data_IF_002114699725
#
_entry.id   IF_002114699725
#
_cell.length_a   1.000
_cell.length_b   1.000
_cell.length_c   1.000
_cell.angle_alpha   90.00
_cell.angle_beta   90.00
_cell.angle_gamma   90.00
#
_symmetry.space_group_name_H-M   'P 1'
#
loop_
_entity.id
_entity.type
_entity.pdbx_description
1 polymer ?
#
# COMPACT_ATOMS: atom_id res chain seq x y z
N UNK A 1 -36.54 -49.42 -73.48
CA UNK A 1 -36.36 -49.86 -71.88
C UNK A 1 -36.02 -51.08 -72.23
N UNK A 2 -35.19 -51.24 -70.91
CA UNK A 2 -35.19 -50.81 -69.54
C UNK A 2 -33.37 -51.11 -69.12
N UNK A 3 -33.45 -50.23 -68.29
CA UNK A 3 -32.43 -49.59 -67.53
C UNK A 3 -32.17 -50.44 -66.13
N UNK A 4 -30.71 -50.75 -66.04
CA UNK A 4 -30.08 -50.33 -64.70
C UNK A 4 -28.32 -49.84 -64.52
N UNK A 5 -27.68 -49.07 -64.39
CA UNK A 5 -27.49 -48.95 -62.78
C UNK A 5 -26.25 -48.72 -62.29
N UNK A 6 -25.33 -47.48 -61.39
CA UNK A 6 -24.61 -47.40 -61.63
C UNK A 6 -23.72 -48.19 -60.42
N UNK A 7 -22.40 -48.32 -60.41
CA UNK A 7 -21.82 -48.22 -58.93
C UNK A 7 -20.88 -47.26 -58.97
N UNK A 8 -21.17 -46.66 -57.44
CA UNK A 8 -20.48 -46.09 -56.82
C UNK A 8 -19.28 -46.57 -56.04
N UNK A 9 -18.37 -45.50 -56.02
CA UNK A 9 -16.88 -45.74 -55.02
C UNK A 9 -17.56 -44.79 -54.25
N UNK A 10 -17.74 -45.17 -52.83
CA UNK A 10 -18.14 -44.25 -51.43
C UNK A 10 -16.45 -44.76 -50.89
N UNK A 11 -15.92 -43.53 -50.44
CA UNK A 11 -15.04 -43.26 -50.16
C UNK A 11 -15.48 -43.13 -48.28
N UNK A 12 -15.57 -43.61 -47.50
CA UNK A 12 -15.43 -43.47 -45.94
C UNK A 12 -14.24 -42.36 -45.47
N UNK A 13 -14.56 -41.28 -45.12
CA UNK A 13 -13.56 -41.17 -43.89
C UNK A 13 -14.79 -40.55 -43.05
N UNK A 14 -15.68 -40.50 -42.03
CA UNK A 14 -16.42 -39.64 -41.08
C UNK A 14 -16.08 -40.37 -39.61
N UNK A 15 -16.16 -41.49 -38.91
CA UNK A 15 -16.25 -41.90 -37.86
C UNK A 15 -14.70 -41.49 -37.20
N UNK A 16 -13.82 -41.85 -37.68
CA UNK A 16 -12.79 -41.64 -36.62
C UNK A 16 -12.36 -40.24 -36.90
N UNK A 17 -12.42 -39.16 -37.29
CA UNK A 17 -12.11 -37.91 -36.99
C UNK A 17 -13.50 -37.22 -36.22
N UNK A 18 -14.49 -37.65 -36.06
CA UNK A 18 -15.68 -36.95 -35.26
C UNK A 18 -15.30 -37.79 -33.54
N UNK A 19 -14.59 -38.97 -33.63
CA UNK A 19 -14.56 -39.40 -32.20
C UNK A 19 -13.12 -38.51 -31.50
N UNK A 20 -11.82 -38.55 -32.61
CA UNK A 20 -11.01 -37.63 -32.09
C UNK A 20 -11.25 -36.34 -31.45
N UNK A 21 -12.13 -35.22 -32.73
CA UNK A 21 -12.71 -34.44 -31.89
C UNK A 21 -13.72 -34.23 -30.55
N UNK A 22 -14.26 -35.20 -30.28
CA UNK A 22 -15.17 -35.63 -29.18
C UNK A 22 -14.12 -35.63 -27.97
N UNK A 23 -12.81 -36.83 -28.46
CA UNK A 23 -11.97 -36.59 -27.15
C UNK A 23 -11.14 -35.63 -26.96
N UNK A 24 -10.42 -34.63 -28.15
CA UNK A 24 -10.15 -33.78 -27.40
C UNK A 24 -11.17 -32.79 -26.90
N UNK A 25 -12.14 -32.17 -27.29
CA UNK A 25 -13.13 -31.30 -26.59
C UNK A 25 -13.21 -31.88 -25.10
N UNK A 26 -13.40 -33.09 -24.51
CA UNK A 26 -13.25 -33.80 -23.39
C UNK A 26 -12.02 -33.46 -22.24
N UNK A 27 -10.83 -33.39 -23.25
CA UNK A 27 -9.80 -33.46 -22.55
C UNK A 27 -9.64 -31.95 -22.17
N UNK A 28 -10.29 -31.36 -22.65
CA UNK A 28 -10.00 -29.13 -22.76
C UNK A 28 -10.83 -28.98 -21.48
N UNK A 29 -12.21 -29.52 -21.18
CA UNK A 29 -13.29 -29.22 -20.48
C UNK A 29 -12.61 -29.64 -19.29
N UNK A 30 -11.67 -31.52 -19.23
CA UNK A 30 -11.08 -31.73 -18.04
C UNK A 30 -10.23 -31.03 -17.29
N UNK A 31 -9.35 -30.31 -18.66
CA UNK A 31 -8.24 -29.55 -18.11
C UNK A 31 -8.98 -28.28 -17.24
N UNK A 32 -9.60 -27.57 -18.30
CA UNK A 32 -10.28 -26.13 -17.98
C UNK A 32 -11.05 -26.30 -15.91
N UNK A 33 -11.41 -27.65 -16.15
CA UNK A 33 -11.99 -27.80 -14.70
C UNK A 33 -11.26 -27.97 -13.60
N UNK A 34 -9.90 -29.28 -14.32
CA UNK A 34 -9.26 -29.08 -13.25
C UNK A 34 -8.32 -27.74 -13.13
N UNK A 35 -7.91 -26.45 -14.00
CA UNK A 35 -7.11 -25.56 -13.68
C UNK A 35 -8.44 -24.56 -12.46
N UNK A 36 -9.42 -24.74 -12.44
CA UNK A 36 -10.58 -24.17 -11.34
C UNK A 36 -10.36 -25.16 -10.39
N UNK A 37 -9.95 -26.31 -10.17
CA UNK A 37 -9.71 -27.22 -9.25
C UNK A 37 -8.40 -27.35 -8.57
N UNK A 38 -7.38 -26.97 -9.03
CA UNK A 38 -5.76 -27.14 -8.43
C UNK A 38 -5.67 -25.56 -7.78
N UNK A 39 -5.69 -25.95 -6.25
CA UNK A 39 -5.09 -25.27 -5.83
C UNK A 39 -3.78 -24.68 -6.13
N UNK A 40 -3.76 -23.14 -7.02
CA UNK A 40 -2.55 -22.46 -7.37
C UNK A 40 -1.88 -22.11 -5.71
N UNK A 41 -0.96 -23.00 -5.20
CA UNK A 41 0.29 -23.04 -4.30
C UNK A 41 0.40 -21.78 -4.46
N UNK A 42 0.07 -21.12 -3.74
CA UNK A 42 0.66 -19.46 -3.97
C UNK A 42 2.10 -19.49 -3.48
N UNK A 43 3.01 -18.87 -3.54
CA UNK A 43 4.35 -18.48 -3.23
C UNK A 43 4.02 -17.98 -1.67
N UNK A 44 4.50 -19.02 -1.19
CA UNK A 44 5.02 -19.09 0.31
C UNK A 44 5.95 -18.97 0.37
N UNK A 45 6.16 -17.56 0.54
CA UNK A 45 7.61 -16.97 1.40
C UNK A 45 8.42 -18.25 2.20
N UNK A 46 9.69 -18.67 2.50
CA UNK A 46 10.37 -19.07 2.82
C UNK A 46 10.81 -18.40 4.49
N UNK A 47 10.14 -17.96 5.19
CA UNK A 47 10.11 -17.65 6.78
C UNK A 47 8.91 -17.19 7.32
N UNK A 48 8.32 -17.60 8.41
CA UNK A 48 7.51 -17.04 8.74
C UNK A 48 7.25 -15.56 9.41
N UNK A 49 7.52 -14.68 8.73
CA UNK A 49 8.07 -13.57 8.71
C UNK A 49 6.23 -13.00 9.50
N UNK A 50 5.89 -12.17 10.66
CA UNK A 50 4.77 -11.37 10.59
C UNK A 50 4.66 -10.36 9.47
N UNK A 51 3.02 -10.93 9.04
CA UNK A 51 2.54 -10.12 8.41
C UNK A 51 1.26 -9.23 8.76
N UNK A 52 1.90 -7.45 8.16
CA UNK A 52 1.22 -6.19 8.99
C UNK A 52 0.80 -5.38 7.97
N UNK A 53 -0.38 -5.17 7.67
CA UNK A 53 -0.73 -3.84 7.17
C UNK A 53 -0.90 -2.39 8.12
N UNK A 54 -0.50 -1.58 7.61
CA UNK A 54 -1.13 -0.04 8.71
C UNK A 54 -2.44 0.72 7.67
N UNK A 55 -3.14 0.46 8.39
CA UNK A 55 -4.30 1.07 7.34
C UNK A 55 -4.35 2.73 7.41
N UNK A 56 -4.79 3.65 6.43
CA UNK A 56 -5.17 4.94 6.35
C UNK A 56 -5.76 4.97 7.54
N UNK A 57 -5.14 6.14 8.56
CA UNK A 57 -5.02 6.63 9.89
C UNK A 57 -6.35 7.69 9.69
N UNK A 58 -7.36 7.53 10.57
CA UNK A 58 -8.48 8.60 10.32
C UNK A 58 -8.28 9.67 10.98
N UNK A 59 -8.51 10.90 9.86
CA UNK A 59 -8.73 12.46 10.20
C UNK A 59 -9.63 13.01 11.25
N UNK A 60 -9.44 13.16 12.48
CA UNK A 60 -10.81 13.12 13.75
C UNK A 60 -10.22 15.04 13.49
N UNK A 61 -9.76 15.57 12.24
CA UNK A 61 -9.72 17.20 12.22
C UNK A 61 -10.30 17.55 11.25
N UNK A 62 -10.19 18.72 10.73
CA UNK A 62 -10.68 19.33 9.48
C UNK A 62 -10.35 18.53 8.16
N UNK A 63 -11.23 18.88 7.25
CA UNK A 63 -10.92 17.70 6.18
C UNK A 63 -9.74 18.40 5.36
N UNK A 64 -9.29 19.62 5.33
CA UNK A 64 -7.60 19.87 4.91
C UNK A 64 -7.02 19.56 5.52
N UNK A 65 -6.85 18.61 6.90
CA UNK A 65 -5.41 17.88 7.19
C UNK A 65 -5.61 16.23 7.12
N UNK A 66 -6.01 15.85 5.73
CA UNK A 66 -6.57 14.56 5.57
C UNK A 66 -4.81 14.48 4.81
N UNK A 67 -4.31 14.97 4.15
CA UNK A 67 -3.19 15.07 3.84
C UNK A 67 -2.20 14.66 5.15
N UNK A 68 -1.90 15.40 6.15
CA UNK A 68 -1.14 15.01 7.40
C UNK A 68 -1.54 13.80 8.12
N UNK A 69 -2.94 13.45 8.37
CA UNK A 69 -2.85 12.21 8.49
C UNK A 69 -2.23 10.59 7.73
N UNK A 70 -2.38 11.36 6.35
CA UNK A 70 -1.96 10.36 5.37
C UNK A 70 -0.43 10.11 5.51
N UNK A 71 0.30 11.23 5.34
CA UNK A 71 1.53 11.81 6.06
C UNK A 71 2.58 11.09 6.78
N UNK A 72 1.30 10.94 8.19
CA UNK A 72 1.64 10.24 9.54
C UNK A 72 1.62 8.24 9.18
N UNK A 73 0.31 8.44 8.37
CA UNK A 73 0.04 6.81 7.93
C UNK A 73 1.50 5.76 7.41
N UNK A 74 1.90 7.16 6.40
CA UNK A 74 3.01 6.67 5.51
C UNK A 74 4.65 6.82 6.09
N UNK A 75 4.62 7.47 6.90
CA UNK A 75 5.79 7.66 7.94
C UNK A 75 5.92 6.66 8.69
N UNK A 76 4.73 5.88 9.56
CA UNK A 76 4.58 4.44 10.51
C UNK A 76 5.17 3.76 9.04
N UNK A 77 4.25 3.15 8.15
CA UNK A 77 4.44 2.37 7.47
C UNK A 77 6.05 2.40 6.85
N UNK A 78 6.25 3.38 6.71
CA UNK A 78 8.02 3.36 5.85
C UNK A 78 9.07 2.81 7.07
N UNK A 79 8.78 3.11 8.47
CA UNK A 79 9.62 2.59 9.62
C UNK A 79 9.24 1.67 9.77
N UNK A 80 8.30 1.16 10.17
CA UNK A 80 7.85 -0.53 10.31
C UNK A 80 8.27 -1.57 8.65
N UNK A 81 8.13 -0.73 7.61
CA UNK A 81 8.77 -1.78 6.50
C UNK A 81 10.17 -2.05 6.34
N UNK A 82 11.48 -1.29 7.35
CA UNK A 82 12.75 -1.15 8.07
C UNK A 82 13.02 -2.58 8.38
N UNK A 83 11.69 -3.12 9.43
CA UNK A 83 12.16 -4.19 10.69
C UNK A 83 12.14 -5.50 10.17
N UNK A 84 13.13 -6.23 9.78
CA UNK A 84 13.33 -7.40 9.73
C UNK A 84 12.59 -8.63 10.32
N UNK A 85 11.87 -9.49 9.61
CA UNK A 85 11.46 -10.32 9.74
C UNK A 85 9.49 -9.91 10.02
N UNK A 86 9.39 -8.54 9.53
CA UNK A 86 8.27 -8.35 9.39
C UNK A 86 7.39 -7.56 7.97
N UNK A 87 6.89 -8.49 7.28
CA UNK A 87 6.41 -8.03 5.88
C UNK A 87 5.21 -7.12 5.97
N UNK A 88 5.28 -5.88 5.56
CA UNK A 88 4.25 -5.03 5.66
C UNK A 88 3.72 -5.16 4.00
N UNK A 89 2.58 -5.07 3.96
CA UNK A 89 1.94 -4.60 2.85
C UNK A 89 1.73 -3.60 2.31
N UNK A 90 1.92 -2.90 1.33
CA UNK A 90 2.42 -1.50 0.31
C UNK A 90 1.01 -1.06 0.59
N UNK A 91 1.17 0.37 0.54
CA UNK A 91 0.52 1.84 1.14
C UNK A 91 -0.52 1.39 0.08
N UNK A 92 -0.63 1.41 -1.02
CA UNK A 92 -1.43 1.25 -2.23
C UNK A 92 -2.64 0.20 -2.15
N UNK A 93 -1.74 -0.99 -1.57
CA UNK A 93 -3.07 -2.09 -1.19
C UNK A 93 -4.10 -2.10 0.12
N UNK A 94 -3.37 -0.97 0.68
CA UNK A 94 -4.04 -0.56 1.95
C UNK A 94 -5.13 0.74 1.60
N UNK A 95 -4.92 1.21 0.97
CA UNK A 95 -5.82 2.63 0.54
C UNK A 95 -6.92 2.35 -0.04
N UNK A 96 -7.25 0.66 -0.49
CA UNK A 96 -8.64 0.40 -0.70
C UNK A 96 -9.60 0.78 0.42
N UNK A 97 -9.12 0.38 1.48
CA UNK A 97 -9.73 -0.27 2.75
C UNK A 97 -10.32 1.18 3.75
N UNK A 98 -9.80 2.23 3.14
CA UNK A 98 -9.67 4.24 3.30
C UNK A 98 -10.87 4.04 4.06
N UNK A 99 -12.29 3.94 3.80
CA UNK A 99 -13.41 3.68 4.00
C UNK A 99 -14.24 2.99 4.80
N UNK A 100 -13.00 2.00 5.03
CA UNK A 100 -13.31 0.91 6.12
C UNK A 100 -14.84 0.24 5.87
N UNK A 101 -15.13 0.05 5.01
CA UNK A 101 -16.48 -0.79 4.64
C UNK A 101 -16.62 -2.10 4.66
N UNK A 102 -15.34 -2.86 5.11
CA UNK A 102 -15.17 -3.89 5.21
C UNK A 102 -14.67 -4.02 6.86
N UNK A 103 -15.18 -5.36 7.63
CA UNK A 103 -14.50 -5.79 8.79
C UNK A 103 -12.94 -5.99 8.76
N UNK A 104 -12.34 -5.95 9.63
CA UNK A 104 -10.86 -6.48 10.08
C UNK A 104 -10.61 -7.95 9.76
N UNK A 105 -11.47 -8.51 9.63
CA UNK A 105 -11.54 -10.09 9.44
C UNK A 105 -11.06 -10.36 7.69
N UNK A 106 -12.37 -9.41 7.16
CA UNK A 106 -12.31 -9.56 6.03
C UNK A 106 -10.83 -8.89 5.45
N UNK A 107 -10.43 -8.26 5.48
CA UNK A 107 -9.71 -7.43 5.23
C UNK A 107 -8.23 -7.83 5.03
N UNK A 108 -8.04 -8.59 6.52
CA UNK A 108 -6.98 -8.93 7.06
C UNK A 108 -6.82 -10.32 5.95
N UNK A 109 -8.21 -11.29 5.68
CA UNK A 109 -7.85 -12.21 4.78
C UNK A 109 -7.63 -12.03 3.36
N UNK A 110 -8.35 -10.93 2.97
CA UNK A 110 -7.98 -10.02 1.52
C UNK A 110 -6.12 -9.75 1.50
N UNK A 111 -5.59 -9.47 2.50
CA UNK A 111 -4.07 -9.00 2.22
C UNK A 111 -3.42 -10.08 2.67
N UNK A 112 -3.88 -10.96 3.59
CA UNK A 112 -2.90 -12.25 4.11
C UNK A 112 -2.01 -11.89 5.07
N UNK A 113 -2.66 -11.03 5.71
CA UNK A 113 -1.51 -10.65 7.00
C UNK A 113 -2.15 -11.10 8.34
N UNK A 114 -1.21 -11.05 9.25
CA UNK A 114 -1.39 -11.89 11.25
C UNK A 114 -2.13 -10.64 11.89
N UNK A 115 -1.56 -8.80 11.58
CA UNK A 115 -2.10 -7.81 12.24
C UNK A 115 -2.49 -6.52 11.49
N UNK A 116 -3.08 -6.11 12.13
CA UNK A 116 -3.48 -4.80 11.24
C UNK A 116 -3.19 -3.57 12.20
N UNK A 117 -2.36 -2.36 12.11
CA UNK A 117 -2.52 -1.41 12.56
C UNK A 117 -3.44 -0.48 12.03
N UNK A 118 -4.04 0.20 12.63
CA UNK A 118 -4.86 1.11 12.63
C UNK A 118 -5.02 2.71 13.33
N UNK A 119 -5.95 3.56 13.35
CA UNK A 119 -5.57 4.41 14.12
C UNK A 119 -6.39 6.02 13.92
N UNK A 120 -6.00 6.92 14.78
CA UNK A 120 -6.79 8.38 14.51
C UNK A 120 -5.98 9.56 14.63
N UNK A 121 -5.96 10.42 13.86
CA UNK A 121 -4.60 11.84 14.22
C UNK A 121 -5.87 12.81 14.10
N UNK A 122 -5.58 13.93 15.05
CA UNK A 122 -5.92 15.32 14.82
C UNK A 122 -4.71 16.05 14.84
N UNK A 123 -5.43 17.36 14.21
CA UNK A 123 -3.86 18.21 14.45
C UNK A 123 -4.95 19.25 15.44
N UNK A 124 -4.54 19.94 16.54
CA UNK A 124 -5.41 21.05 16.99
C UNK A 124 -5.38 22.42 16.23
N UNK A 125 -4.42 22.94 16.14
CA UNK A 125 -3.99 24.26 15.06
C UNK A 125 -3.02 24.01 13.97
N UNK A 126 -3.77 23.96 12.85
CA UNK A 126 -3.04 23.23 11.57
C UNK A 126 -1.79 24.75 10.76
N UNK A 127 -2.39 25.62 11.47
CA UNK A 127 -1.47 26.82 10.90
C UNK A 127 0.11 27.23 11.82
N UNK A 128 -0.48 26.64 12.79
CA UNK A 128 0.56 27.10 14.17
C UNK A 128 1.53 26.19 14.28
N UNK A 129 2.91 26.23 14.32
CA UNK A 129 4.18 25.35 14.42
C UNK A 129 4.36 25.04 15.62
N UNK A 130 3.93 25.25 16.29
CA UNK A 130 3.60 24.79 17.94
C UNK A 130 1.87 24.14 18.48
N UNK A 131 1.47 23.61 17.30
CA UNK A 131 0.24 22.75 17.00
C UNK A 131 0.49 21.95 17.89
N UNK A 132 -0.63 21.23 18.48
CA UNK A 132 -0.36 20.12 19.00
C UNK A 132 -1.23 18.60 18.38
N UNK A 133 -0.86 17.89 18.07
CA UNK A 133 -1.16 16.65 17.27
C UNK A 133 -1.14 15.77 18.31
N UNK A 134 -2.43 14.94 18.18
CA UNK A 134 -2.91 13.96 19.34
C UNK A 134 -3.31 12.39 17.75
N UNK A 135 -2.34 11.24 18.21
CA UNK A 135 -2.75 9.89 17.38
C UNK A 135 -3.25 8.78 18.52
N UNK A 136 -3.78 7.98 18.00
CA UNK A 136 -4.15 7.17 18.86
C UNK A 136 -4.20 5.77 17.83
N UNK A 137 -3.23 5.00 17.50
CA UNK A 137 -3.08 3.91 16.86
C UNK A 137 -3.25 2.46 18.15
N UNK A 138 -3.62 1.92 17.39
CA UNK A 138 -3.70 0.51 17.83
C UNK A 138 -3.41 -0.77 16.78
N UNK A 139 -3.03 -1.67 17.71
CA UNK A 139 -2.37 -3.04 16.86
C UNK A 139 -3.26 -4.27 17.38
N UNK A 140 -4.14 -4.56 15.68
CA UNK A 140 -5.52 -5.72 16.69
C UNK A 140 -4.59 -6.70 15.60
N UNK A 141 -5.05 -7.87 16.10
CA UNK A 141 -4.80 -9.19 15.47
C UNK A 141 -5.89 -9.80 14.67
N UNK A 142 -5.31 -10.05 13.61
CA UNK A 142 -6.63 -10.49 12.35
C UNK A 142 -7.40 -11.67 12.75
N UNK A 143 -6.65 -12.88 13.83
CA UNK A 143 -7.49 -13.94 13.38
C UNK A 143 -8.64 -13.91 14.62
N UNK A 144 -8.66 -13.27 15.48
CA UNK A 144 -9.29 -12.73 16.93
C UNK A 144 -9.94 -11.54 16.75
N UNK A 145 -9.81 -10.80 16.19
CA UNK A 145 -9.99 -9.11 16.38
C UNK A 145 -9.44 -8.84 17.64
N UNK A 146 -8.59 -9.20 18.67
CA UNK A 146 -8.06 -8.90 19.60
C UNK A 146 -7.47 -7.51 19.71
N UNK A 147 -7.21 -6.63 20.28
CA UNK A 147 -6.62 -5.24 20.18
C UNK A 147 -5.66 -5.84 21.25
N UNK A 148 -4.19 -5.92 20.71
CA UNK A 148 -2.86 -6.51 21.62
C UNK A 148 -2.25 -5.15 22.06
N UNK A 149 -2.09 -4.12 21.30
CA UNK A 149 -1.70 -2.74 21.75
C UNK A 149 -2.46 -1.55 21.56
N UNK A 150 -2.55 -0.70 22.08
CA UNK A 150 -3.53 0.48 22.05
C UNK A 150 -2.47 1.78 22.69
N UNK A 151 -2.30 2.71 22.33
CA UNK A 151 -1.51 3.87 22.90
C UNK A 151 -1.80 5.16 22.69
N UNK A 152 -2.10 6.01 23.40
CA UNK A 152 -2.34 7.84 23.10
C UNK A 152 -0.90 8.73 23.33
N UNK A 153 -0.87 9.32 21.81
CA UNK A 153 0.00 10.14 22.05
C UNK A 153 -0.47 11.36 22.13
N UNK A 154 -0.17 12.40 22.21
CA UNK A 154 -0.62 14.04 22.73
C UNK A 154 0.80 15.27 22.91
N UNK A 155 1.12 15.42 21.71
CA UNK A 155 2.35 15.89 21.85
C UNK A 155 2.47 17.01 20.66
N UNK A 156 3.83 18.30 21.15
CA UNK A 156 3.95 19.17 19.88
C UNK A 156 4.31 18.42 18.86
N UNK A 157 3.80 19.42 17.82
CA UNK A 157 4.19 18.83 16.28
C UNK A 157 5.77 18.86 16.22
N UNK A 158 6.55 19.69 17.09
CA UNK A 158 7.96 19.40 16.68
C UNK A 158 8.26 18.31 17.48
N UNK A 159 7.93 17.27 18.36
CA UNK A 159 8.21 16.15 18.49
C UNK A 159 7.44 14.58 17.54
N UNK A 160 6.87 15.25 16.58
CA UNK A 160 6.30 14.39 15.84
C UNK A 160 6.74 12.88 15.70
N UNK A 161 8.46 13.49 14.69
CA UNK A 161 9.14 12.10 14.16
C UNK A 161 9.47 11.65 15.74
N UNK A 162 9.54 12.23 16.77
CA UNK A 162 10.18 11.30 17.72
C UNK A 162 8.34 10.36 18.65
N UNK A 163 7.54 10.88 18.46
CA UNK A 163 6.07 9.86 17.97
C UNK A 163 5.93 8.65 16.96
N UNK A 164 6.46 9.18 15.71
CA UNK A 164 6.29 8.04 14.70
C UNK A 164 7.38 7.59 15.27
N UNK A 165 8.82 7.45 15.31
CA UNK A 165 9.47 6.24 16.01
C UNK A 165 9.56 5.72 17.38
N UNK A 166 9.06 5.89 18.46
CA UNK A 166 8.34 5.43 19.36
C UNK A 166 7.38 4.26 18.91
N UNK A 167 6.42 5.33 18.01
CA UNK A 167 5.03 4.04 17.89
C UNK A 167 5.27 3.00 16.58
N UNK A 168 6.48 3.09 16.09
CA UNK A 168 6.61 2.06 15.38
C UNK A 168 7.63 0.69 16.37
N UNK A 169 8.31 1.81 17.30
CA UNK A 169 8.85 0.70 18.17
C UNK A 169 8.16 -0.16 19.11
N UNK A 170 7.20 0.46 19.45
CA UNK A 170 5.69 -0.68 20.28
C UNK A 170 4.88 -1.12 19.70
N UNK A 171 5.01 -0.86 18.42
CA UNK A 171 4.50 -2.08 17.79
C UNK A 171 5.19 -3.35 17.24
N UNK A 172 6.47 -2.88 16.99
CA UNK A 172 7.58 -3.67 16.69
C UNK A 172 8.03 -4.84 18.26
N UNK A 173 7.48 -4.42 19.25
CA UNK A 173 7.64 -4.89 20.64
C UNK A 173 6.03 -5.24 21.22
N UNK A 174 5.48 -5.12 20.76
CA UNK A 174 4.53 -5.73 20.84
C UNK A 174 3.99 -7.21 19.62
N UNK A 175 4.83 -6.96 18.52
CA UNK A 175 4.68 -8.40 18.10
C UNK A 175 5.93 -9.48 18.60
N UNK A 176 6.67 -8.86 19.47
CA UNK A 176 8.02 -9.35 19.85
C UNK A 176 9.41 -9.52 18.94
N UNK A 177 9.26 -8.44 18.21
CA UNK A 177 10.11 -8.40 17.42
C UNK A 177 11.30 -7.69 18.16
N UNK A 178 12.69 -8.29 17.93
CA UNK A 178 13.46 -7.70 18.34
C UNK A 178 14.39 -6.55 17.75
N UNK A 179 14.07 -5.29 17.86
CA UNK A 179 15.40 -4.76 17.02
C UNK A 179 16.82 -4.56 17.09
N UNK A 180 18.03 -4.19 15.85
CA UNK A 180 18.99 -4.84 15.63
C UNK A 180 19.34 -3.06 15.48
N UNK A 181 20.27 -2.74 16.08
CA UNK A 181 20.95 -1.50 16.44
C UNK A 181 20.53 -0.43 15.00
N UNK A 182 20.78 -1.15 13.65
CA UNK A 182 20.76 -0.51 12.42
C UNK A 182 19.12 0.08 12.45
N UNK A 183 18.29 -1.06 12.84
CA UNK A 183 16.93 -0.63 12.44
C UNK A 183 16.67 0.35 13.55
N UNK A 184 17.06 0.72 14.87
CA UNK A 184 16.61 1.61 15.70
C UNK A 184 17.00 3.11 15.22
N UNK A 185 18.73 2.93 14.39
CA UNK A 185 18.84 4.48 13.76
C UNK A 185 18.05 4.39 12.71
N UNK A 186 17.55 3.76 11.93
CA UNK A 186 16.62 4.13 11.04
C UNK A 186 15.51 4.68 11.62
N UNK A 187 14.62 4.42 12.44
CA UNK A 187 13.39 4.66 13.39
C UNK A 187 13.23 5.88 13.47
N UNK A 188 14.54 6.21 14.28
CA UNK A 188 15.29 7.21 14.93
C UNK A 188 15.48 8.44 14.24
N UNK A 189 15.37 8.44 12.81
CA UNK A 189 15.95 9.48 11.48
C UNK A 189 15.08 10.17 11.18
N UNK A 190 15.37 11.68 11.65
CA UNK A 190 14.65 13.02 11.59
C UNK A 190 14.66 13.26 10.18
N UNK A 191 13.90 13.52 9.22
CA UNK A 191 13.94 13.64 7.38
C UNK A 191 14.26 15.57 7.37
N UNK A 192 13.57 15.95 8.48
CA UNK A 192 14.13 17.37 8.52
C UNK A 192 14.30 18.21 9.91
N UNK A 193 14.89 19.15 10.23
CA UNK A 193 14.56 19.77 11.16
C UNK A 193 13.71 21.00 11.07
N UNK A 194 13.31 20.97 10.23
CA UNK A 194 11.89 22.24 9.77
C UNK A 194 10.86 21.47 9.49
N UNK A 195 9.99 21.77 10.47
CA UNK A 195 8.77 21.56 10.50
C UNK A 195 7.38 22.30 9.17
N UNK A 196 8.15 23.12 8.69
CA UNK A 196 7.52 24.11 7.91
C UNK A 196 7.74 23.20 6.38
N UNK A 197 9.02 22.98 6.38
CA UNK A 197 9.25 22.29 5.21
C UNK A 197 8.67 20.61 5.51
N UNK A 198 8.52 20.62 6.42
CA UNK A 198 7.81 19.21 6.52
C UNK A 198 6.35 19.07 6.15
N UNK A 199 5.62 19.59 6.46
CA UNK A 199 4.04 20.52 5.77
C UNK A 199 4.04 21.00 4.80
N UNK A 200 5.11 21.42 4.04
CA UNK A 200 5.37 21.00 2.29
C UNK A 200 5.24 19.86 1.60
N UNK A 201 6.08 19.85 2.27
CA UNK A 201 6.45 17.99 2.02
C UNK A 201 5.42 17.32 2.01
N UNK A 202 5.01 17.13 2.95
CA UNK A 202 3.82 16.18 3.06
C UNK A 202 2.41 16.60 1.96
N UNK A 203 1.87 18.05 1.89
CA UNK A 203 1.29 18.26 1.07
C UNK A 203 1.81 18.44 -0.64
N UNK A 204 2.62 18.24 -0.70
CA UNK A 204 3.40 17.47 -2.15
C UNK A 204 3.13 16.17 -1.99
N UNK A 205 3.44 15.53 -1.55
CA UNK A 205 3.04 14.11 -1.70
C UNK A 205 1.79 13.88 -1.63
N UNK A 206 0.52 14.48 -1.27
CA UNK A 206 -0.76 14.47 -1.89
C UNK A 206 -1.19 14.73 -2.92
N UNK A 207 -0.38 16.04 -3.59
CA UNK A 207 -1.06 16.02 -5.00
C UNK A 207 -0.24 15.17 -5.78
N UNK A 208 1.28 14.82 -5.85
CA UNK A 208 1.34 13.92 -6.40
C UNK A 208 1.35 12.39 -6.45
N UNK A 209 -0.21 11.97 -5.59
CA UNK A 209 -0.80 10.67 -5.69
C UNK A 209 -1.86 10.88 -7.29
N UNK A 210 -2.36 12.40 -7.70
CA UNK A 210 -2.98 12.01 -8.94
C UNK A 210 -1.99 12.31 -10.23
N UNK A 211 -2.44 12.11 -11.16
CA UNK A 211 -1.73 11.62 -12.25
C UNK A 211 -2.22 12.99 -13.40
N UNK A 212 -2.85 14.10 -12.78
CA UNK A 212 -3.56 15.89 -14.02
C UNK A 212 -2.33 16.30 -13.54
N UNK A 213 -1.70 17.02 -14.69
CA UNK A 213 -1.01 17.51 -15.06
C UNK A 213 -0.63 18.55 -13.87
N UNK A 214 -2.11 19.66 -13.63
CA UNK A 214 -2.24 20.50 -12.44
C UNK A 214 -2.00 20.25 -10.98
N UNK A 215 -1.97 18.86 -10.63
CA UNK A 215 -2.02 18.53 -9.26
C UNK A 215 0.02 18.09 -9.31
N UNK A 216 0.27 17.84 -10.23
CA UNK A 216 1.86 17.17 -10.05
C UNK A 216 2.44 18.55 -10.32
N UNK A 217 2.30 19.65 -11.42
CA UNK A 217 2.58 20.91 -11.13
C UNK A 217 2.96 22.00 -9.67
N UNK A 218 1.28 21.62 -8.86
CA UNK A 218 0.77 21.93 -7.36
C UNK A 218 2.45 21.09 -6.57
N UNK A 219 1.86 19.71 -6.31
CA UNK A 219 3.25 18.66 -6.16
C UNK A 219 4.77 19.35 -6.12
N UNK A 220 5.09 19.90 -7.07
CA UNK A 220 6.22 20.20 -7.54
C UNK A 220 7.12 21.66 -6.70
N UNK A 221 6.03 22.65 -7.11
CA UNK A 221 5.28 23.87 -5.94
C UNK A 221 5.54 23.48 -4.63
N UNK A 222 4.86 22.76 -4.10
CA UNK A 222 5.04 22.21 -2.86
C UNK A 222 6.37 21.68 -2.40
N UNK A 223 6.98 21.11 -3.05
CA UNK A 223 8.90 20.39 -3.05
C UNK A 223 9.57 21.36 -2.88
N UNK A 224 9.99 22.37 -4.20
CA UNK A 224 10.12 23.26 -4.17
C UNK A 224 10.07 24.32 -3.23
N UNK A 225 9.08 24.92 -2.23
CA UNK A 225 9.00 25.04 -1.01
C UNK A 225 9.68 24.78 0.12
N UNK A 226 9.38 23.52 0.38
CA UNK A 226 10.19 22.26 1.13
C UNK A 226 11.51 22.68 0.74
N UNK A 227 12.20 22.74 -0.20
CA UNK A 227 13.81 22.30 -0.18
C UNK A 227 14.63 24.01 0.02
N UNK A 228 13.51 24.82 -0.08
CA UNK A 228 13.70 26.24 -0.15
C UNK A 228 13.98 26.77 0.71
N UNK A 229 13.00 25.85 2.27
CA UNK A 229 12.84 26.37 3.38
C UNK A 229 14.47 25.11 4.18
N UNK A 230 14.48 23.99 3.89
CA UNK A 230 15.61 22.87 4.12
C UNK A 230 16.09 22.85 3.16
N UNK A 231 17.53 22.94 2.70
CA UNK A 231 18.37 23.03 1.76
C UNK A 231 18.96 21.21 2.49
N UNK A 232 19.00 20.83 3.06
CA UNK A 232 19.28 19.84 3.37
C UNK A 232 18.47 18.64 3.70
N UNK A 233 17.22 19.17 2.80
CA UNK A 233 15.90 18.07 3.33
C UNK A 233 16.02 16.93 2.03
N UNK A 234 16.81 16.04 2.10
CA UNK A 234 17.12 15.18 1.53
C UNK A 234 15.64 14.01 0.37
N UNK A 235 14.58 13.84 1.12
CA UNK A 235 13.69 13.32 0.96
C UNK A 235 12.87 14.12 -0.27
N UNK A 236 12.81 15.66 -0.02
CA UNK A 236 12.17 16.61 -0.68
C UNK A 236 12.39 16.86 -2.17
N UNK A 237 14.07 16.49 -1.96
CA UNK A 237 14.80 16.78 -3.07
C UNK A 237 14.55 15.48 -3.92
N UNK A 238 14.60 14.21 -3.70
CA UNK A 238 14.00 12.85 -4.17
C UNK A 238 12.73 12.92 -4.51
N UNK A 239 11.74 13.48 -4.02
CA UNK A 239 9.96 13.64 -4.63
C UNK A 239 10.17 14.32 -5.12
N UNK A 240 10.61 15.81 -5.34
CA UNK A 240 10.46 16.25 -6.54
C UNK A 240 11.17 16.13 -7.65
N UNK A 241 11.99 15.42 -7.46
CA UNK A 241 12.96 14.90 -8.65
C UNK A 241 11.90 14.27 -9.53
N UNK A 242 11.32 13.01 -8.51
CA UNK A 242 10.48 11.95 -8.93
C UNK A 242 9.10 12.68 -9.86
N UNK A 243 8.90 13.97 -8.88
CA UNK A 243 7.73 14.48 -9.66
C UNK A 243 7.77 15.06 -11.36
N UNK A 244 9.43 15.98 -11.51
CA UNK A 244 9.97 16.19 -13.02
C UNK A 244 9.29 15.10 -13.81
N UNK A 245 9.99 13.81 -13.18
CA UNK A 245 10.33 12.39 -14.32
C UNK A 245 8.65 12.55 -14.38
N UNK A 246 7.89 12.36 -13.16
CA UNK A 246 6.43 11.62 -13.85
C UNK A 246 5.90 13.09 -15.17
N UNK A 247 6.38 14.45 -14.82
CA UNK A 247 5.77 14.97 -16.31
C UNK A 247 6.52 15.06 -17.00
N UNK A 248 8.08 14.63 -17.27
CA UNK A 248 8.37 14.50 -18.67
C UNK A 248 7.74 13.06 -18.88
N UNK A 249 7.06 12.14 -18.45
CA UNK A 249 6.54 10.95 -19.16
C UNK A 249 5.52 10.67 -19.18
N UNK A 250 4.68 11.96 -18.92
CA UNK A 250 3.49 12.02 -19.10
C UNK A 250 3.04 13.17 -20.13
N UNK A 251 4.23 13.66 -20.71
CA UNK A 251 4.77 14.39 -21.95
C UNK A 251 3.90 16.03 -21.77
N UNK A 252 4.12 16.56 -20.34
CA UNK A 252 3.50 17.87 -20.25
C UNK A 252 4.30 18.56 -19.72
N UNK A 253 5.52 18.38 -19.61
CA UNK A 253 7.21 18.87 -19.79
C UNK A 253 7.93 18.60 -21.49
N UNK A 254 7.05 18.52 -22.49
CA UNK A 254 7.56 19.42 -23.59
C UNK A 254 7.43 20.37 -24.95
N UNK A 255 7.81 21.57 -24.18
CA UNK A 255 7.47 22.39 -24.98
C UNK A 255 8.52 23.61 -24.62
#
# INVERSE_FOLDING_TARGET
APVLFKEEVTSQPKLRTVAMIIGAVIIIVLCVVAVKFLPIKGFQPSSKAIRLVVLPFENLGPAEDEYFAAGITDAVTARLAGIHGLGVISRQSAMQYKKREKNIKQIAKELGVDYILEGTVQREHPSDPTSRVRIIPQLVRAFDNTHVWAQTYDNDMNEIFRVQSDLAEQVALALDITLIEPERRLMASRPTENMEAYDYCLRGNEYNRSYLENDVMIAIRMYDKAVELDPTFAIAYARLSSAHVQMYWFYYDRS
#
